data_IF_697873951189
#
_entry.id   IF_697873951189
#
_cell.length_a   1.000
_cell.length_b   1.000
_cell.length_c   1.000
_cell.angle_alpha   90.00
_cell.angle_beta   90.00
_cell.angle_gamma   90.00
#
_symmetry.space_group_name_H-M   'P 1'
#
loop_
_entity.id
_entity.type
_entity.pdbx_description
1 polymer ?
#
# COMPACT_ATOMS: atom_id res chain seq x y z
N UNK A 1 -36.28 7.86 -33.28
CA UNK A 1 -35.70 6.90 -32.97
C UNK A 1 -34.30 7.16 -31.74
N UNK A 2 -34.83 7.35 -30.68
CA UNK A 2 -33.65 7.67 -29.66
C UNK A 2 -32.75 6.35 -29.15
N UNK A 3 -31.80 6.19 -29.55
CA UNK A 3 -31.23 5.22 -29.15
C UNK A 3 -30.71 5.65 -27.55
N UNK A 4 -31.15 4.74 -26.48
CA UNK A 4 -30.88 4.62 -25.71
C UNK A 4 -29.45 3.64 -25.17
N UNK A 5 -28.70 5.59 -25.09
CA UNK A 5 -27.16 4.44 -24.80
C UNK A 5 -27.27 4.55 -22.96
N UNK A 6 -27.88 3.47 -22.75
CA UNK A 6 -27.57 2.90 -21.40
C UNK A 6 -26.41 2.96 -20.78
N UNK A 7 -25.96 3.62 -20.49
CA UNK A 7 -23.84 3.58 -19.86
C UNK A 7 -24.06 2.17 -18.98
N UNK A 8 -23.85 1.27 -19.20
CA UNK A 8 -23.32 -0.22 -18.13
C UNK A 8 -22.59 0.78 -17.60
N UNK A 9 -23.19 0.38 -16.42
CA UNK A 9 -22.40 1.07 -14.81
C UNK A 9 -21.14 0.11 -14.58
N UNK A 10 -19.44 0.23 -15.01
CA UNK A 10 -19.06 -0.81 -15.35
C UNK A 10 -18.57 -1.45 -14.23
N UNK A 11 -19.15 -2.28 -14.26
CA UNK A 11 -18.80 -3.36 -12.31
C UNK A 11 -17.45 -3.71 -12.26
N UNK A 12 -17.30 -3.14 -11.02
CA UNK A 12 -15.89 -3.35 -10.21
C UNK A 12 -16.20 -4.94 -9.83
N UNK A 13 -14.87 -5.41 -10.14
CA UNK A 13 -14.67 -7.14 -9.30
C UNK A 13 -13.47 -7.13 -8.50
N UNK A 14 -13.71 -7.57 -7.04
CA UNK A 14 -13.26 -7.67 -5.96
C UNK A 14 -13.02 -8.99 -6.08
N UNK A 15 -11.14 -9.45 -5.93
CA UNK A 15 -10.84 -11.15 -6.16
C UNK A 15 -9.46 -10.84 -5.52
N UNK A 16 -9.08 -12.45 -5.02
CA UNK A 16 -7.83 -12.55 -4.87
C UNK A 16 -7.01 -12.07 -6.14
N UNK A 17 -5.57 -11.05 -5.98
CA UNK A 17 -4.35 -11.41 -6.78
C UNK A 17 -3.91 -12.51 -7.08
N UNK A 18 -3.63 -12.59 -8.53
CA UNK A 18 -3.10 -13.77 -9.33
C UNK A 18 -1.58 -12.99 -9.80
N UNK A 19 -0.29 -14.06 -10.34
CA UNK A 19 0.67 -13.53 -10.70
C UNK A 19 0.48 -12.69 -11.77
N UNK A 20 -0.21 -12.78 -12.76
CA UNK A 20 -0.29 -12.22 -13.87
C UNK A 20 -0.77 -10.24 -13.64
N UNK A 21 -1.33 -10.41 -12.39
CA UNK A 21 -1.55 -8.72 -12.30
C UNK A 21 -0.12 -7.78 -11.43
N UNK A 22 0.89 -8.19 -11.46
CA UNK A 22 2.34 -8.45 -10.96
C UNK A 22 2.49 -7.16 -11.51
N UNK A 23 2.73 -6.87 -12.98
CA UNK A 23 3.13 -5.41 -13.46
C UNK A 23 1.91 -4.27 -13.76
N UNK A 24 0.39 -4.17 -13.53
CA UNK A 24 -0.69 -3.65 -13.38
C UNK A 24 -0.31 -3.03 -12.01
N UNK A 25 0.00 -3.97 -10.62
CA UNK A 25 0.13 -3.33 -9.34
C UNK A 25 1.47 -2.58 -9.62
N UNK A 26 2.73 -3.13 -9.91
CA UNK A 26 4.04 -1.56 -10.22
C UNK A 26 3.46 -0.37 -10.56
N UNK A 27 2.56 -0.72 -12.10
CA UNK A 27 1.71 0.32 -12.68
C UNK A 27 1.31 1.32 -11.56
N UNK A 28 0.13 0.82 -10.91
CA UNK A 28 -0.54 1.46 -10.52
C UNK A 28 0.22 2.36 -8.89
N UNK A 29 0.98 1.56 -8.31
CA UNK A 29 2.01 2.01 -7.22
C UNK A 29 2.82 3.26 -7.67
N UNK A 30 3.64 2.56 -8.81
CA UNK A 30 4.41 4.45 -9.96
C UNK A 30 3.31 5.37 -9.69
N UNK A 31 2.14 4.85 -10.32
CA UNK A 31 0.78 6.29 -10.62
C UNK A 31 0.88 7.18 -9.41
N UNK A 32 0.82 6.10 -8.28
CA UNK A 32 -0.11 7.14 -7.20
C UNK A 32 0.95 7.74 -6.21
N UNK A 33 2.17 7.11 -5.95
CA UNK A 33 2.92 7.24 -5.54
C UNK A 33 4.39 8.09 -6.15
N UNK A 34 4.31 7.93 -7.49
CA UNK A 34 5.72 8.41 -7.96
C UNK A 34 5.55 8.72 -9.59
N UNK A 35 4.48 10.14 -9.64
CA UNK A 35 4.11 10.03 -10.68
C UNK A 35 5.12 11.57 -10.92
N UNK A 36 5.49 11.94 -9.78
CA UNK A 36 6.53 13.62 -10.16
C UNK A 36 7.77 12.69 -11.02
N UNK A 37 8.20 11.62 -10.63
CA UNK A 37 9.86 11.05 -10.85
C UNK A 37 9.84 10.58 -12.65
N UNK A 38 11.23 11.11 -12.85
CA UNK A 38 11.37 10.27 -14.43
C UNK A 38 10.34 8.75 -14.45
N UNK A 39 10.41 8.38 -16.11
CA UNK A 39 10.25 7.17 -16.01
C UNK A 39 10.69 5.85 -15.33
N UNK A 40 11.62 6.09 -15.73
CA UNK A 40 12.49 4.87 -14.62
C UNK A 40 12.93 4.91 -13.52
N UNK A 41 12.70 6.22 -12.47
CA UNK A 41 12.30 6.30 -11.28
C UNK A 41 11.37 5.14 -10.89
N UNK A 42 10.00 5.97 -11.60
CA UNK A 42 9.07 5.19 -11.46
C UNK A 42 8.95 3.93 -11.44
N UNK A 43 9.25 3.71 -12.46
CA UNK A 43 8.66 1.89 -13.09
C UNK A 43 9.78 1.46 -11.93
N UNK A 44 10.96 1.45 -11.72
CA UNK A 44 12.11 0.82 -10.47
C UNK A 44 11.32 1.28 -9.07
N UNK A 45 10.72 1.99 -8.76
CA UNK A 45 10.55 2.24 -7.24
C UNK A 45 9.01 1.58 -7.66
N UNK A 46 8.31 1.45 -8.65
CA UNK A 46 6.61 0.73 -8.46
C UNK A 46 6.97 -0.97 -7.99
N UNK A 47 7.99 -1.58 -9.16
CA UNK A 47 8.76 -2.47 -8.79
C UNK A 47 9.24 -3.40 -7.14
N UNK A 48 10.00 -2.51 -6.88
CA UNK A 48 10.41 -2.36 -4.97
C UNK A 48 9.46 -2.23 -4.56
N UNK A 49 8.47 -1.48 -4.34
CA UNK A 49 7.61 -1.24 -3.46
C UNK A 49 6.53 -2.72 -3.82
N UNK A 50 6.18 -3.06 -5.17
CA UNK A 50 5.16 -4.34 -5.55
C UNK A 50 5.94 -5.66 -5.04
N UNK A 51 7.37 -5.73 -4.97
CA UNK A 51 7.89 -6.56 -4.49
C UNK A 51 7.84 -6.88 -2.54
N UNK A 52 8.34 -5.46 -2.34
CA UNK A 52 7.75 -5.99 -0.83
C UNK A 52 7.03 -6.22 -0.58
N UNK A 53 6.17 -5.39 -0.58
CA UNK A 53 4.76 -5.71 -0.20
C UNK A 53 3.77 -6.70 -0.43
N UNK A 54 4.54 -7.66 -1.31
CA UNK A 54 4.10 -8.98 -2.05
C UNK A 54 5.06 -9.79 -1.28
N UNK A 55 5.86 -9.41 -0.50
CA UNK A 55 7.18 -10.58 0.70
C UNK A 55 6.50 -10.31 2.12
N UNK A 56 5.55 -9.69 2.49
CA UNK A 56 5.59 -9.32 3.76
C UNK A 56 3.48 -9.38 4.13
N UNK A 57 3.23 -9.84 2.90
CA UNK A 57 1.61 -9.87 3.03
C UNK A 57 0.92 -10.98 2.69
N UNK A 58 0.10 -11.61 3.56
CA UNK A 58 -0.82 -12.82 3.53
C UNK A 58 -2.11 -12.86 2.98
N UNK A 59 -3.37 -12.26 2.98
CA UNK A 59 -4.12 -11.55 1.81
C UNK A 59 -3.62 -10.65 0.93
N UNK A 60 -4.14 -10.86 0.25
CA UNK A 60 -3.91 -9.83 -1.33
C UNK A 60 -4.61 -10.17 -2.33
N UNK A 61 -5.64 -8.45 -2.22
CA UNK A 61 -6.77 -8.48 -3.25
C UNK A 61 -6.54 -7.31 -4.20
N UNK A 62 -7.09 -7.62 -5.23
CA UNK A 62 -7.54 -6.54 -6.21
C UNK A 62 -8.90 -6.50 -6.31
N UNK A 63 -8.93 -4.67 -6.70
CA UNK A 63 -10.46 -4.21 -7.53
C UNK A 63 -9.61 -4.24 -8.93
N UNK A 64 -10.65 -4.74 -9.73
CA UNK A 64 -10.63 -4.95 -11.32
C UNK A 64 -11.55 -4.16 -11.63
N UNK A 65 -11.37 -3.47 -12.97
CA UNK A 65 -12.08 -2.96 -13.84
C UNK A 65 -12.18 -2.99 -15.26
N UNK A 66 -12.22 -3.97 -16.17
CA UNK A 66 -12.48 -3.97 -17.20
C UNK A 66 -11.24 -4.44 -17.82
N UNK A 67 -11.10 -5.45 -16.74
CA UNK A 67 -9.68 -6.13 -17.24
C UNK A 67 -8.09 -5.10 -16.42
N UNK A 68 -8.52 -4.29 -16.18
CA UNK A 68 -7.32 -3.29 -15.51
C UNK A 68 -7.62 -3.43 -13.54
N UNK A 69 -6.26 -3.42 -13.18
CA UNK A 69 -5.97 -2.95 -12.10
C UNK A 69 -6.39 -1.28 -11.33
N UNK A 70 -7.45 -1.22 -10.75
CA UNK A 70 -7.62 -0.05 -10.34
C UNK A 70 -7.78 -0.04 -8.73
N UNK A 71 -7.00 -0.89 -8.12
CA UNK A 71 -7.42 -0.75 -6.77
C UNK A 71 -6.74 -1.85 -5.90
N UNK A 72 -5.57 -1.85 -4.99
CA UNK A 72 -5.41 -3.26 -4.34
C UNK A 72 -5.37 -2.89 -2.74
N UNK A 73 -5.46 -3.91 -2.09
CA UNK A 73 -5.17 -3.94 -0.64
C UNK A 73 -4.28 -5.17 -0.27
N UNK A 74 -3.60 -4.95 0.72
CA UNK A 74 -2.31 -6.20 1.30
C UNK A 74 -2.63 -6.02 2.72
N UNK A 75 -2.43 -6.90 3.29
CA UNK A 75 -2.25 -7.21 4.78
C UNK A 75 -1.57 -8.27 4.95
N UNK A 76 -0.74 -8.47 6.38
CA UNK A 76 -0.02 -9.49 7.28
C UNK A 76 -0.09 -9.35 8.48
N UNK A 77 1.10 -10.04 8.76
CA UNK A 77 0.89 -10.58 10.01
C UNK A 77 1.95 -10.22 10.74
N UNK A 78 3.47 -9.28 9.46
CA UNK A 78 4.60 -8.77 9.80
C UNK A 78 5.69 -10.24 9.87
N UNK A 79 5.01 -11.40 9.56
CA UNK A 79 6.20 -12.82 9.24
C UNK A 79 6.48 -12.67 8.22
N UNK A 80 7.70 -12.43 7.59
CA UNK A 80 8.18 -12.65 6.37
C UNK A 80 7.57 -13.94 5.59
N UNK A 81 7.42 -14.01 4.53
CA UNK A 81 6.93 -14.90 3.69
C UNK A 81 8.22 -16.52 3.52
N UNK A 82 7.47 -17.47 3.23
CA UNK A 82 8.28 -18.29 2.52
C UNK A 82 8.84 -18.01 1.04
N UNK A 83 9.66 -18.37 1.02
CA UNK A 83 10.72 -18.19 -0.38
C UNK A 83 10.24 -19.05 -2.00
N UNK A 84 9.40 -19.98 -2.07
CA UNK A 84 8.44 -20.53 -3.14
C UNK A 84 6.67 -20.23 -3.00
N UNK A 85 6.73 -19.07 -3.14
CA UNK A 85 5.39 -17.88 -3.38
C UNK A 85 5.69 -18.62 -5.07
N UNK A 86 4.11 -18.26 -5.31
CA UNK A 86 4.31 -18.60 -7.14
C UNK A 86 4.49 -17.27 -7.82
N UNK A 87 5.07 -15.90 -7.22
CA UNK A 87 4.61 -14.89 -7.87
C UNK A 87 6.43 -14.46 -7.72
N UNK A 88 6.98 -14.50 -9.10
CA UNK A 88 8.59 -13.56 -9.25
C UNK A 88 8.34 -12.60 -8.53
N UNK A 89 9.24 -12.64 -7.43
CA UNK A 89 9.50 -11.10 -6.71
C UNK A 89 11.01 -10.72 -7.39
N UNK A 90 10.67 -9.52 -8.05
CA UNK A 90 12.22 -9.39 -9.25
C UNK A 90 12.79 -8.41 -8.04
N UNK A 91 14.19 -9.05 -7.87
CA UNK A 91 15.25 -8.47 -6.85
C UNK A 91 15.91 -7.58 -7.82
N UNK A 92 15.75 -6.27 -7.55
CA UNK A 92 16.64 -5.23 -8.20
C UNK A 92 17.65 -4.75 -7.27
N UNK A 93 18.63 -5.36 -7.86
CA UNK A 93 20.22 -5.36 -7.54
C UNK A 93 20.79 -4.02 -7.32
N UNK A 94 21.35 -3.75 -6.21
CA UNK A 94 22.09 -2.12 -5.85
C UNK A 94 22.89 -2.00 -7.05
N UNK A 95 23.12 -2.99 -8.06
CA UNK A 95 23.84 -2.72 -9.37
C UNK A 95 23.00 -2.02 -10.56
N UNK A 96 21.52 -2.54 -10.43
CA UNK A 96 20.53 -1.83 -11.56
C UNK A 96 20.14 -0.98 -10.63
N UNK A 97 20.16 0.07 -9.52
CA UNK A 97 20.40 0.97 -9.23
C UNK A 97 21.35 2.46 -9.60
N UNK A 98 22.67 0.95 -9.70
CA UNK A 98 23.84 2.50 -9.54
C UNK A 98 24.01 2.31 -10.94
N UNK A 99 23.84 1.56 -12.12
CA UNK A 99 23.60 1.94 -13.36
C UNK A 99 22.05 2.65 -14.20
N UNK A 100 21.51 2.95 -12.87
CA UNK A 100 20.24 4.20 -13.17
C UNK A 100 21.24 5.51 -13.57
N UNK A 101 20.73 6.61 -14.07
CA UNK A 101 20.61 7.55 -14.00
C UNK A 101 20.38 8.41 -12.85
N UNK A 102 19.61 7.59 -11.88
CA UNK A 102 19.07 8.57 -10.98
C UNK A 102 19.74 9.44 -9.80
N UNK A 103 19.11 10.60 -9.51
CA UNK A 103 19.70 11.83 -8.38
C UNK A 103 19.89 10.45 -7.21
N UNK A 104 21.22 11.14 -6.52
CA UNK A 104 21.24 10.24 -5.38
C UNK A 104 19.91 10.51 -4.26
N UNK A 105 20.00 11.99 -4.48
CA UNK A 105 19.08 12.67 -3.73
C UNK A 105 17.56 11.68 -3.59
N UNK A 106 17.56 11.43 -4.43
CA UNK A 106 15.71 10.92 -4.36
C UNK A 106 15.92 9.93 -3.10
N UNK A 107 16.92 8.90 -3.99
CA UNK A 107 16.63 7.35 -2.76
C UNK A 107 17.58 7.88 -1.70
N UNK A 108 18.18 9.01 -1.03
CA UNK A 108 18.28 9.00 0.11
C UNK A 108 16.93 9.75 1.09
N UNK A 109 16.45 10.36 0.18
CA UNK A 109 14.88 10.92 1.10
C UNK A 109 14.37 9.73 0.97
N UNK A 110 14.01 8.43 -0.09
CA UNK A 110 13.16 7.69 0.34
C UNK A 110 13.39 6.78 1.30
N UNK A 111 15.04 6.66 1.35
CA UNK A 111 15.61 5.45 2.21
C UNK A 111 15.48 6.04 3.64
N UNK A 112 15.52 7.52 4.33
CA UNK A 112 15.03 7.61 5.19
C UNK A 112 13.40 8.13 5.26
N UNK A 113 12.13 8.01 4.75
CA UNK A 113 11.04 7.64 4.93
C UNK A 113 10.84 6.28 5.38
N UNK A 114 11.53 5.14 4.60
CA UNK A 114 11.12 4.42 4.97
C UNK A 114 11.83 3.69 5.99
N UNK A 115 13.11 4.49 6.63
CA UNK A 115 13.59 3.77 8.04
C UNK A 115 12.56 4.39 9.08
N UNK A 116 12.30 5.79 8.68
CA UNK A 116 11.14 6.28 10.07
C UNK A 116 10.02 5.86 10.14
N UNK A 117 9.46 4.99 9.31
CA UNK A 117 8.33 4.30 9.01
C UNK A 117 8.54 3.08 9.61
N UNK A 118 9.26 2.53 9.34
CA UNK A 118 10.11 0.72 10.00
C UNK A 118 10.07 1.23 11.24
N UNK A 119 10.62 1.77 11.79
CA UNK A 119 11.22 2.78 13.07
C UNK A 119 9.60 2.73 14.00
N UNK A 120 8.84 3.47 13.43
CA UNK A 120 7.42 3.53 13.59
C UNK A 120 6.17 2.17 14.08
N UNK A 121 6.88 1.38 13.17
CA UNK A 121 6.16 -0.45 12.85
C UNK A 121 6.72 -0.82 14.19
N UNK A 122 8.22 -1.35 14.08
CA UNK A 122 9.07 -2.05 14.99
C UNK A 122 8.28 -1.64 16.17
N UNK A 123 8.04 -0.09 16.31
CA UNK A 123 8.03 -0.03 17.70
C UNK A 123 6.31 0.03 18.33
N UNK A 124 5.42 -0.27 17.36
CA UNK A 124 4.17 -0.50 17.53
C UNK A 124 4.02 -2.15 17.53
N UNK A 125 4.38 -2.60 17.22
CA UNK A 125 4.77 -4.43 16.79
C UNK A 125 5.42 -4.92 18.03
N UNK A 126 6.48 -4.52 18.49
CA UNK A 126 7.07 -4.20 20.14
C UNK A 126 6.30 -4.00 21.02
N UNK A 127 5.49 -3.06 20.96
CA UNK A 127 4.35 -2.64 22.52
C UNK A 127 3.24 -4.08 22.81
N UNK A 128 3.22 -3.82 23.97
CA UNK A 128 1.76 -4.85 24.28
C UNK A 128 1.00 -4.53 23.93
N UNK A 129 0.13 -4.05 22.92
CA UNK A 129 -0.87 -3.48 22.22
C UNK A 129 -1.48 -4.66 21.42
N UNK A 130 -2.65 -5.09 22.08
CA UNK A 130 -3.44 -6.07 21.22
C UNK A 130 -3.67 -6.48 19.69
N UNK A 131 -3.42 -4.33 19.12
CA UNK A 131 -4.04 -4.72 17.77
C UNK A 131 -2.20 -4.80 17.30
N UNK A 132 -1.04 -4.69 17.81
CA UNK A 132 -0.21 -4.85 16.89
C UNK A 132 0.64 -6.06 16.47
N UNK A 133 -0.32 -6.90 16.21
CA UNK A 133 0.18 -8.33 15.54
C UNK A 133 -0.52 -7.83 13.64
N UNK A 134 -1.50 -7.31 13.53
CA UNK A 134 -2.11 -7.55 12.33
C UNK A 134 -2.15 -6.34 11.43
N UNK A 135 -1.45 -6.44 10.29
CA UNK A 135 -0.99 -4.83 9.36
C UNK A 135 -2.03 -5.14 7.93
N UNK A 136 -2.72 -3.93 7.54
CA UNK A 136 -2.94 -3.43 6.40
C UNK A 136 -1.18 -2.76 5.79
N UNK A 137 -0.81 -3.27 5.51
CA UNK A 137 0.35 -3.18 4.40
C UNK A 137 0.28 -2.44 3.17
N UNK A 138 -0.38 -2.92 2.54
CA UNK A 138 -1.07 -1.61 1.49
C UNK A 138 -2.01 -1.40 1.20
N UNK A 139 -2.65 -0.04 1.01
CA UNK A 139 -3.98 0.18 0.37
C UNK A 139 -4.01 1.27 -0.73
N UNK A 140 -3.84 0.90 -1.60
CA UNK A 140 -3.68 1.56 -3.03
C UNK A 140 -4.74 2.06 -4.19
N UNK A 141 -5.70 2.89 -4.44
CA UNK A 141 -6.72 3.29 -5.24
C UNK A 141 -6.05 4.07 -6.56
N UNK A 142 -6.35 3.97 -7.88
CA UNK A 142 -6.26 4.37 -8.98
C UNK A 142 -7.04 6.02 -8.83
N UNK A 143 -5.65 7.11 -8.85
CA UNK A 143 -6.30 8.73 -8.52
C UNK A 143 -7.77 8.95 -9.57
N UNK A 144 -7.51 8.43 -10.53
CA UNK A 144 -9.01 8.47 -11.29
C UNK A 144 -10.05 7.72 -11.05
N UNK A 145 -10.05 6.79 -10.09
CA UNK A 145 -10.99 5.59 -9.25
C UNK A 145 -11.45 6.29 -7.85
N UNK A 146 -11.02 6.81 -7.31
CA UNK A 146 -11.21 7.46 -5.89
C UNK A 146 -12.28 8.17 -5.76
N UNK A 147 -13.03 7.75 -4.64
CA UNK A 147 -14.61 8.40 -4.12
C UNK A 147 -15.80 7.68 -4.87
N UNK A 148 -15.07 6.95 -5.25
CA UNK A 148 -16.16 5.55 -5.80
C UNK A 148 -16.66 4.47 -5.00
N UNK A 149 -15.86 4.33 -3.55
CA UNK A 149 -15.77 3.37 -2.59
C UNK A 149 -15.06 1.72 -2.58
N UNK A 150 -14.20 2.07 -3.88
CA UNK A 150 -13.32 1.40 -3.94
C UNK A 150 -12.32 0.88 -2.60
N UNK A 151 -11.70 1.91 -2.26
CA UNK A 151 -10.88 1.67 -1.21
C UNK A 151 -11.62 1.20 0.02
N UNK A 152 -13.05 1.46 0.54
CA UNK A 152 -14.02 1.26 1.74
C UNK A 152 -14.20 -0.04 1.43
N UNK A 153 -14.27 -0.67 0.04
CA UNK A 153 -15.17 -2.04 0.23
C UNK A 153 -14.15 -3.10 -0.03
N UNK A 154 -12.60 -2.61 -0.11
CA UNK A 154 -11.44 -3.25 -0.05
C UNK A 154 -10.79 -3.30 1.50
N UNK A 155 -10.91 -2.35 1.97
CA UNK A 155 -10.88 -2.26 3.62
C UNK A 155 -11.47 -3.18 4.02
N UNK A 156 -13.26 -3.10 3.51
CA UNK A 156 -13.67 -4.12 4.75
C UNK A 156 -13.62 -5.60 4.43
N UNK A 157 -13.21 -6.13 3.03
CA UNK A 157 -12.34 -7.26 2.84
C UNK A 157 -11.02 -7.72 3.92
N UNK A 158 -10.23 -6.74 3.94
CA UNK A 158 -9.57 -7.32 4.98
C UNK A 158 -9.76 -7.17 6.26
N UNK A 159 -10.70 -6.13 6.92
CA UNK A 159 -11.27 -6.75 7.73
C UNK A 159 -12.16 -7.75 8.24
N UNK A 160 -12.74 -8.48 7.56
CA UNK A 160 -13.15 -9.29 7.57
C UNK A 160 -12.08 -10.67 7.65
N UNK A 161 -11.07 -10.70 6.62
CA UNK A 161 -10.00 -11.46 6.81
C UNK A 161 -9.57 -11.70 7.84
N UNK A 162 -9.15 -10.40 8.76
CA UNK A 162 -8.51 -10.30 9.98
C UNK A 162 -9.20 -10.99 11.10
N UNK A 163 -11.00 -10.83 11.34
CA UNK A 163 -11.77 -11.52 11.91
C UNK A 163 -11.86 -13.00 11.53
N UNK A 164 -11.55 -13.36 10.41
CA UNK A 164 -11.67 -15.03 10.17
C UNK A 164 -10.16 -15.21 11.12
N UNK A 165 -8.50 -14.50 11.14
CA UNK A 165 -8.06 -15.04 11.89
C UNK A 165 -7.43 -14.43 13.09
N UNK A 166 -9.06 -14.58 13.73
CA UNK A 166 -9.50 -14.28 15.42
C UNK A 166 -8.41 -12.80 15.50
N UNK A 167 -8.16 -12.02 15.06
CA UNK A 167 -7.56 -10.76 15.30
C UNK A 167 -8.08 -9.95 16.06
N UNK A 168 -7.31 -9.51 17.35
CA UNK A 168 -7.97 -8.29 18.30
C UNK A 168 -8.33 -7.16 17.99
N UNK A 169 -7.29 -6.87 16.93
CA UNK A 169 -7.14 -5.48 15.87
C UNK A 169 -6.48 -5.82 15.01
N UNK A 170 -6.14 -4.55 14.39
CA UNK A 170 -5.10 -4.63 13.10
C UNK A 170 -4.45 -2.93 13.85
N UNK A 171 -3.80 -3.08 12.45
CA UNK A 171 -2.63 -1.19 12.64
C UNK A 171 -2.80 -1.27 11.11
N UNK A 172 -2.24 0.17 10.42
CA UNK A 172 -1.58 0.50 9.51
C UNK A 172 -0.37 1.46 9.34
N UNK A 173 0.35 1.71 8.56
CA UNK A 173 1.41 2.70 8.68
C UNK A 173 0.52 3.39 7.65
N UNK A 174 0.80 4.93 7.73
CA UNK A 174 0.64 6.00 6.23
C UNK A 174 1.21 7.74 6.83
N UNK A 175 1.09 8.29 5.93
CA UNK A 175 1.76 9.48 6.29
C UNK A 175 0.53 11.14 6.05
N UNK A 176 0.90 12.01 5.77
CA UNK A 176 -0.19 12.96 5.67
C UNK A 176 0.02 13.53 4.02
N UNK A 177 0.79 12.97 3.24
CA UNK A 177 0.53 13.28 1.99
C UNK A 177 -0.99 11.78 1.36
N UNK A 178 -0.97 11.10 2.45
CA UNK A 178 -2.24 10.08 1.64
C UNK A 178 -3.46 10.77 2.66
N UNK A 179 -4.60 9.86 1.96
CA UNK A 179 -5.99 10.20 2.81
C UNK A 179 -6.20 9.88 3.95
N UNK A 180 -5.57 10.84 5.28
CA UNK A 180 -5.68 10.13 6.50
C UNK A 180 -7.63 10.39 7.22
N UNK A 181 -8.04 11.04 7.00
CA UNK A 181 -9.60 11.63 7.11
C UNK A 181 -10.45 10.26 6.65
N UNK A 182 -9.68 9.60 5.62
CA UNK A 182 -9.99 7.76 5.09
C UNK A 182 -10.36 7.03 6.55
N UNK A 183 -9.34 7.11 7.33
CA UNK A 183 -8.70 5.97 8.27
C UNK A 183 -9.76 7.06 9.74
N UNK A 184 -9.80 8.13 9.95
CA UNK A 184 -10.49 8.51 10.96
C UNK A 184 -12.11 8.51 10.54
N UNK A 185 -12.61 8.65 9.78
CA UNK A 185 -13.84 8.27 9.11
C UNK A 185 -14.47 6.51 9.16
N UNK A 186 -13.42 5.73 8.79
CA UNK A 186 -12.76 4.40 9.79
C UNK A 186 -13.38 3.82 11.33
N UNK A 187 -12.86 4.83 11.51
CA UNK A 187 -12.86 4.68 13.00
C UNK A 187 -11.48 4.23 13.87
N UNK A 188 -10.55 4.33 12.92
CA UNK A 188 -8.95 3.79 13.35
C UNK A 188 -8.54 5.50 14.62
N UNK A 189 -7.79 4.65 15.28
CA UNK A 189 -7.01 5.65 16.42
C UNK A 189 -6.06 5.60 15.91
N UNK A 190 -5.60 6.93 15.91
CA UNK A 190 -3.72 7.60 15.54
C UNK A 190 -3.02 7.39 17.00
N UNK A 191 -1.95 6.69 16.45
CA UNK A 191 -1.60 5.60 18.13
C UNK A 191 0.05 6.37 18.01
N UNK A 192 0.67 6.96 17.53
CA UNK A 192 1.90 7.37 17.35
C UNK A 192 2.29 8.20 15.67
N UNK A 193 3.15 8.99 15.98
CA UNK A 193 3.57 9.90 14.58
C UNK A 193 4.90 10.00 14.65
N UNK A 194 5.89 10.51 13.66
CA UNK A 194 7.04 10.84 13.84
C UNK A 194 7.28 11.93 12.50
N UNK A 195 8.08 12.66 12.39
CA UNK A 195 8.55 13.96 11.26
C UNK A 195 9.60 13.13 10.37
N UNK A 196 9.31 12.64 9.42
CA UNK A 196 10.81 12.34 8.19
C UNK A 196 11.28 12.80 8.31
N UNK A 197 11.34 14.39 7.37
CA UNK A 197 12.48 15.32 7.66
C UNK A 197 12.15 16.86 8.38
N UNK A 198 12.28 16.32 9.75
CA UNK A 198 12.16 17.13 10.72
C UNK A 198 13.16 18.89 10.56
N UNK A 199 14.08 18.86 10.25
CA UNK A 199 15.08 20.01 9.62
C UNK A 199 14.67 20.40 8.39
N UNK A 200 13.49 20.06 7.38
CA UNK A 200 13.14 20.72 6.29
C UNK A 200 11.78 21.42 6.72
N UNK A 201 11.83 22.31 5.67
CA UNK A 201 10.14 23.58 5.65
C UNK A 201 9.46 22.78 4.98
N UNK A 202 9.26 21.13 4.52
CA UNK A 202 8.30 20.75 3.95
C UNK A 202 8.60 19.03 4.84
N UNK A 203 8.37 18.79 5.80
CA UNK A 203 8.11 17.73 6.56
C UNK A 203 7.14 16.74 6.23
N UNK A 204 7.34 15.79 6.11
CA UNK A 204 6.37 14.82 6.01
C UNK A 204 6.28 13.89 7.62
N UNK A 205 4.56 14.18 7.98
CA UNK A 205 4.70 13.01 9.41
C UNK A 205 4.11 11.72 8.80
N UNK A 206 4.80 10.73 9.76
CA UNK A 206 4.84 9.55 9.23
C UNK A 206 3.71 8.91 10.63
N UNK A 207 2.50 8.34 10.50
CA UNK A 207 1.54 7.45 11.95
C UNK A 207 1.45 6.44 11.28
N UNK A 208 1.40 6.01 13.01
CA UNK A 208 0.35 4.87 13.29
C UNK A 208 -0.82 4.72 13.43
N UNK A 209 -2.00 4.10 12.58
CA UNK A 209 -3.28 3.86 12.86
C UNK A 209 -3.44 2.57 13.72
N UNK A 210 -4.24 2.83 14.50
CA UNK A 210 -4.98 0.81 14.42
C UNK A 210 -6.40 0.94 15.09
N UNK A 211 -6.94 0.02 14.89
CA UNK A 211 -8.41 -0.14 15.41
C UNK A 211 -8.74 -2.09 15.84
N UNK A 212 -9.37 -1.47 16.79
CA UNK A 212 -9.89 -3.22 17.27
C UNK A 212 -11.04 -3.67 16.55
N UNK A 213 -11.12 -4.89 16.97
CA UNK A 213 -12.03 -5.83 16.23
C UNK A 213 -13.33 -6.83 16.66
#
# INVERSE_FOLDING_TARGET
>A
MASNHESQEQQIIYRPFVPTDFDQICSLIARVWYADGSREESFLSGHIDASYFLSVSKFLYVAEKNGAVVGLIFAGDGTAYPENKPWRIIEVSAQDVADTEIESDYFQLGAQYIQTEAELIDAFRNSDDPRSTWEVTLLCIDPHEQGKGIGGRLFALAIDYFRTQHASGFFLATDDSCDVDFYDYKGLEQISSADVFPDQDNSVSAYIYAMEL
#
